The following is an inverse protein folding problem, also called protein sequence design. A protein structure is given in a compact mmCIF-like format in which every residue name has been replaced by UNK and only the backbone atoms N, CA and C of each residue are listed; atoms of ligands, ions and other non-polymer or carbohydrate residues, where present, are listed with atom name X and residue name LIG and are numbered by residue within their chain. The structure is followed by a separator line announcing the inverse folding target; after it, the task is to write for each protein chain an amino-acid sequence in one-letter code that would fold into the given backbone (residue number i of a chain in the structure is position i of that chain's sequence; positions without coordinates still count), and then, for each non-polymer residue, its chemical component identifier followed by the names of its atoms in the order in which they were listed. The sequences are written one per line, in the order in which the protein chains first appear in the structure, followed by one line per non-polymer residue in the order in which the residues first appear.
data_IF_329407449952
#
_entry.id   IF_329407449952
#
_cell.length_a   1.000
_cell.length_b   1.000
_cell.length_c   1.000
_cell.angle_alpha   90.00
_cell.angle_beta   90.00
_cell.angle_gamma   90.00
#
_symmetry.space_group_name_H-M   'P 1'
#
loop_
_entity.id
_entity.type
_entity.pdbx_description
1 polymer ?
#
# COMPACT_ATOMS: atom_id res chain seq x y z
N UNK A 1 -12.54 -19.00 -1.44
CA UNK A 1 -11.70 -17.93 -0.86
C UNK A 1 -10.63 -18.67 -2.02
N UNK A 2 -10.20 -17.79 -2.75
CA UNK A 2 -9.93 -18.06 -3.84
C UNK A 2 -8.15 -18.19 -3.73
N UNK A 3 -7.66 -19.29 -2.91
CA UNK A 3 -6.72 -19.37 -2.17
C UNK A 3 -5.07 -19.54 -3.17
N UNK A 4 -5.47 -19.71 -4.72
CA UNK A 4 -4.56 -19.27 -5.68
C UNK A 4 -4.04 -17.57 -5.91
N UNK A 5 -5.03 -16.52 -5.60
CA UNK A 5 -4.33 -15.37 -5.33
C UNK A 5 -3.45 -15.01 -4.17
N UNK A 6 -3.50 -15.77 -2.93
CA UNK A 6 -2.26 -15.33 -2.08
C UNK A 6 -1.03 -15.17 -2.50
N UNK A 7 -0.06 -16.39 -3.72
CA UNK A 7 1.22 -15.94 -3.92
C UNK A 7 1.23 -14.85 -4.76
N UNK A 8 0.37 -14.29 -5.39
CA UNK A 8 0.06 -13.36 -6.10
C UNK A 8 0.25 -11.99 -5.31
N UNK A 9 -0.80 -12.10 -4.22
CA UNK A 9 -0.32 -10.88 -3.38
C UNK A 9 0.73 -11.07 -2.66
N UNK A 10 1.50 -11.77 -2.28
CA UNK A 10 2.62 -11.93 -1.41
C UNK A 10 4.35 -11.24 -2.44
N UNK A 11 3.58 -11.93 -3.86
CA UNK A 11 4.70 -11.01 -4.77
C UNK A 11 4.20 -9.61 -5.42
N UNK A 12 3.23 -9.22 -4.64
CA UNK A 12 2.85 -7.47 -4.93
C UNK A 12 3.82 -7.39 -3.59
N UNK A 13 3.32 -7.71 -2.18
CA UNK A 13 4.00 -6.87 -1.25
C UNK A 13 5.63 -7.09 -1.61
N UNK A 14 6.46 -8.04 -1.68
CA UNK A 14 8.00 -7.92 -2.14
C UNK A 14 7.97 -7.08 -3.15
N UNK A 15 6.92 -6.79 -3.94
CA UNK A 15 7.55 -5.38 -4.96
C UNK A 15 7.25 -4.07 -4.27
N UNK A 16 6.45 -4.19 -2.75
CA UNK A 16 7.11 -2.81 -2.02
C UNK A 16 8.55 -2.68 -1.54
N UNK A 17 8.73 -3.71 -1.41
CA UNK A 17 9.68 -3.85 -0.23
C UNK A 17 10.97 -3.30 -1.43
N UNK A 18 10.99 -3.80 -2.82
CA UNK A 18 11.87 -3.36 -3.90
C UNK A 18 11.54 -1.54 -4.07
N UNK A 19 9.97 -1.33 -4.61
CA UNK A 19 10.18 0.20 -4.72
C UNK A 19 11.01 0.80 -3.19
N UNK A 20 10.61 0.56 -2.11
CA UNK A 20 11.63 1.37 -0.79
C UNK A 20 12.74 1.54 -0.89
N UNK A 21 13.54 0.08 -1.75
CA UNK A 21 14.68 0.08 -1.43
C UNK A 21 15.21 1.07 -3.03
N UNK A 22 14.71 0.95 -3.82
CA UNK A 22 14.94 1.85 -5.30
C UNK A 22 14.32 3.17 -5.09
N UNK A 23 13.37 3.97 -4.30
CA UNK A 23 13.21 5.29 -4.23
C UNK A 23 13.61 5.80 -3.20
N UNK A 24 13.67 5.38 -2.15
CA UNK A 24 14.64 6.24 -0.67
C UNK A 24 15.62 6.61 -1.22
N UNK A 25 17.04 6.27 -1.45
CA UNK A 25 18.25 6.55 -2.68
C UNK A 25 17.90 7.70 -3.57
N UNK A 26 16.97 7.01 -4.34
CA UNK A 26 16.58 8.11 -5.67
C UNK A 26 16.29 9.19 -5.30
N UNK A 27 15.38 9.59 -4.21
CA UNK A 27 14.56 10.52 -3.59
C UNK A 27 15.97 11.75 -2.92
N UNK A 28 17.02 10.58 -2.38
CA UNK A 28 17.78 11.46 -1.79
C UNK A 28 18.93 12.22 -3.01
N UNK A 29 19.01 11.69 -4.13
CA UNK A 29 19.75 12.24 -5.24
C UNK A 29 19.27 13.32 -5.85
N UNK A 30 17.61 12.95 -6.55
CA UNK A 30 17.19 14.03 -7.36
C UNK A 30 15.86 15.05 -7.04
N UNK A 31 15.66 14.49 -5.52
CA UNK A 31 14.65 14.80 -4.65
C UNK A 31 13.73 13.97 -4.39
N UNK A 32 12.91 14.20 -3.28
CA UNK A 32 11.69 12.97 -2.87
C UNK A 32 10.64 13.35 -3.77
N UNK A 33 10.48 14.92 -3.96
CA UNK A 33 9.27 14.95 -4.62
C UNK A 33 9.37 14.75 -6.25
N UNK A 34 10.46 14.73 -6.73
CA UNK A 34 10.88 14.17 -8.04
C UNK A 34 10.78 12.65 -8.67
N UNK A 35 11.85 12.15 -7.18
CA UNK A 35 11.60 10.42 -7.17
C UNK A 35 10.15 10.16 -7.68
N UNK A 36 8.94 10.33 -6.69
CA UNK A 36 7.93 9.91 -6.61
C UNK A 36 7.02 10.62 -7.60
N UNK A 37 7.29 11.50 -8.47
CA UNK A 37 6.81 11.90 -9.19
C UNK A 37 6.99 11.20 -10.57
N UNK A 38 8.33 10.59 -10.84
CA UNK A 38 8.86 9.49 -11.68
C UNK A 38 8.17 8.15 -11.63
N UNK A 39 8.04 7.52 -10.09
CA UNK A 39 7.28 6.40 -10.15
C UNK A 39 6.02 6.25 -10.72
N UNK A 40 4.90 7.42 -10.15
CA UNK A 40 3.73 7.72 -10.31
C UNK A 40 3.56 8.18 -11.93
N UNK A 41 4.46 8.64 -12.93
CA UNK A 41 4.32 9.08 -14.11
C UNK A 41 4.72 8.20 -14.84
N UNK A 42 5.72 6.92 -14.87
CA UNK A 42 5.75 5.54 -15.20
C UNK A 42 4.60 4.89 -15.12
N UNK A 43 3.96 4.54 -13.61
CA UNK A 43 2.73 3.86 -13.56
C UNK A 43 1.60 4.15 -14.43
N UNK A 44 1.28 5.60 -14.34
CA UNK A 44 0.43 6.17 -14.92
C UNK A 44 0.40 5.84 -16.39
N UNK A 45 1.94 6.13 -16.90
CA UNK A 45 1.72 5.88 -18.14
C UNK A 45 1.41 4.48 -19.09
N UNK A 46 2.53 2.98 -17.79
CA UNK A 46 1.99 1.60 -18.37
C UNK A 46 0.64 1.33 -17.87
N UNK A 47 -0.16 2.13 -17.27
CA UNK A 47 -1.40 1.83 -16.81
C UNK A 47 -2.32 2.44 -18.00
N UNK A 48 -1.91 3.56 -18.41
CA UNK A 48 -3.10 4.25 -19.35
C UNK A 48 -2.80 3.12 -20.06
N UNK A 49 -1.20 2.62 -20.57
CA UNK A 49 -1.67 1.71 -22.16
C UNK A 49 -2.02 0.50 -22.03
N UNK A 50 -2.13 0.00 -20.73
CA UNK A 50 -2.94 -1.67 -20.57
C UNK A 50 -4.21 -1.04 -20.43
N UNK A 51 -5.28 0.07 -19.96
CA UNK A 51 -5.91 0.88 -20.62
C UNK A 51 -6.95 0.95 -21.84
N UNK A 52 -5.65 1.17 -23.22
CA UNK A 52 -5.69 1.27 -23.66
C UNK A 52 -5.94 0.02 -24.57
N UNK A 53 -5.24 -1.25 -24.29
CA UNK A 53 -4.96 -1.91 -25.36
C UNK A 53 -6.11 -3.12 -24.33
N UNK A 54 -5.84 -3.20 -23.25
CA UNK A 54 -7.05 -4.50 -22.73
C UNK A 54 -8.55 -4.22 -22.07
N UNK A 55 -8.90 -2.53 -21.86
CA UNK A 55 -9.56 -2.22 -21.20
C UNK A 55 -11.49 -2.47 -21.64
N UNK A 56 -12.11 -2.94 -21.45
CA UNK A 56 -13.95 -3.68 -21.86
C UNK A 56 -14.16 -1.41 -22.38
N UNK A 57 -14.62 -1.53 -23.82
CA UNK A 57 -14.79 0.34 -23.66
C UNK A 57 -16.73 0.49 -23.11
N UNK A 58 -17.22 -0.42 -22.74
CA UNK A 58 -18.28 -0.30 -21.77
C UNK A 58 -18.08 0.12 -20.65
N UNK A 59 -16.63 0.54 -19.84
CA UNK A 59 -16.75 0.39 -18.48
C UNK A 59 -17.27 1.98 -18.07
N UNK A 60 -17.75 2.15 -17.05
CA UNK A 60 -18.61 3.17 -16.56
C UNK A 60 -17.88 4.29 -16.02
N UNK A 61 -18.29 5.49 -16.50
CA UNK A 61 -17.51 6.85 -16.29
C UNK A 61 -17.23 6.88 -14.78
N UNK A 62 -15.73 7.94 -14.91
CA UNK A 62 -15.21 8.02 -13.71
C UNK A 62 -16.40 9.15 -13.01
N UNK A 63 -16.75 9.68 -13.59
CA UNK A 63 -17.82 10.56 -13.05
C UNK A 63 -18.91 10.26 -12.26
N UNK A 64 -19.66 9.22 -12.94
CA UNK A 64 -20.88 8.43 -12.05
C UNK A 64 -20.14 7.62 -10.56
N UNK A 65 -19.26 7.71 -10.33
CA UNK A 65 -18.60 6.67 -9.05
C UNK A 65 -18.65 8.36 -7.78
N UNK A 66 -18.68 7.77 -6.76
CA UNK A 66 -18.42 8.36 -5.57
C UNK A 66 -17.00 8.87 -5.74
N UNK A 67 -17.23 10.38 -5.22
CA UNK A 67 -15.56 10.81 -5.42
C UNK A 67 -14.86 10.49 -4.14
N UNK A 68 -15.22 9.78 -2.89
CA UNK A 68 -14.75 9.07 -2.01
C UNK A 68 -13.73 8.29 -2.47
N UNK A 69 -14.17 7.35 -3.50
CA UNK A 69 -13.07 6.60 -4.64
C UNK A 69 -12.09 6.96 -4.94
N UNK A 70 -12.09 8.05 -5.43
CA UNK A 70 -11.03 9.25 -6.05
C UNK A 70 -9.63 9.15 -5.11
N UNK A 71 -9.85 9.26 -3.37
CA UNK A 71 -9.14 9.57 -2.70
C UNK A 71 -8.01 8.33 -2.66
N UNK A 72 -8.09 7.37 -3.14
CA UNK A 72 -6.93 5.80 -3.15
C UNK A 72 -5.52 7.04 -4.69
N UNK A 73 -6.30 7.73 -5.74
CA UNK A 73 -5.48 8.32 -5.90
C UNK A 73 -4.47 9.20 -5.36
N UNK A 74 -4.67 10.08 -4.24
CA UNK A 74 -3.73 11.22 -3.27
C UNK A 74 -3.48 10.18 -2.64
N UNK A 75 -3.53 9.01 -2.11
CA UNK A 75 -3.61 8.32 -0.90
C UNK A 75 -2.39 7.70 -1.31
N UNK A 76 -1.63 7.24 -2.31
CA UNK A 76 -0.31 6.51 -3.35
C UNK A 76 0.50 7.35 -3.23
N UNK A 77 0.09 8.61 -3.55
CA UNK A 77 1.73 10.01 -3.82
C UNK A 77 1.85 9.90 -2.05
N UNK A 78 1.26 10.23 -1.27
CA UNK A 78 1.33 10.54 0.14
C UNK A 78 2.18 9.34 0.97
N UNK A 79 1.47 8.14 0.40
CA UNK A 79 2.35 7.01 1.13
C UNK A 79 3.79 6.80 0.61
N UNK A 80 4.31 6.85 -0.79
CA UNK A 80 5.39 7.17 -1.40
C UNK A 80 6.21 8.44 -0.91
N UNK A 81 5.70 9.32 -0.60
CA UNK A 81 6.65 10.35 -0.09
C UNK A 81 6.84 9.99 1.51
N UNK A 82 6.19 9.42 2.21
CA UNK A 82 6.49 9.33 2.91
C UNK A 82 7.70 7.69 3.25
N UNK A 83 7.43 6.86 2.11
CA UNK A 83 8.05 5.83 1.85
C UNK A 83 9.59 6.56 1.58
N UNK A 84 9.76 7.59 1.31
CA UNK A 84 11.12 7.64 0.33
C UNK A 84 11.80 8.94 1.16
N UNK A 85 10.92 9.06 2.80
CA UNK A 85 11.49 9.94 3.76
C UNK A 85 11.93 9.07 4.91
N UNK A 86 10.97 8.34 4.92
CA UNK A 86 11.46 7.20 5.97
C UNK A 86 12.29 6.20 5.36
N UNK A 87 12.44 5.67 4.74
CA UNK A 87 13.22 4.25 4.01
C UNK A 87 14.72 4.63 4.42
N UNK A 88 15.39 5.70 3.81
CA UNK A 88 16.75 6.06 3.81
C UNK A 88 17.56 5.93 5.79
N UNK A 89 16.19 6.63 6.51
CA UNK A 89 16.30 6.76 8.13
C UNK A 89 16.22 5.73 8.93
N UNK A 90 15.65 4.82 8.50
CA UNK A 90 14.90 3.69 9.03
C UNK A 90 15.13 2.26 9.06
N UNK A 91 15.78 1.97 7.47
CA UNK A 91 15.70 1.08 7.04
C UNK A 91 14.44 0.26 6.43
N UNK A 92 14.78 -0.39 5.17
CA UNK A 92 13.44 -1.26 4.57
C UNK A 92 12.71 -2.08 5.44
N UNK A 93 13.45 -2.56 6.12
CA UNK A 93 13.13 -3.65 7.19
C UNK A 93 12.22 -3.23 7.95
N UNK A 94 12.38 -1.78 8.73
CA UNK A 94 11.36 -1.42 10.02
C UNK A 94 10.14 -0.70 9.23
N UNK A 95 11.05 0.09 8.33
CA UNK A 95 9.95 0.73 6.95
C UNK A 95 8.70 -0.04 6.60
N UNK A 96 8.71 -1.43 6.23
CA UNK A 96 7.92 -2.54 5.94
C UNK A 96 7.19 -3.13 6.98
N UNK A 97 7.53 -3.27 8.16
CA UNK A 97 7.09 -3.82 9.12
C UNK A 97 5.66 -2.79 10.16
N UNK A 98 6.79 -1.46 9.92
CA UNK A 98 5.12 -0.10 10.13
C UNK A 98 4.36 0.03 9.10
N UNK A 99 4.44 -0.10 8.11
CA UNK A 99 3.45 -0.67 7.14
C UNK A 99 2.55 -1.29 7.38
N UNK A 100 2.81 -3.10 7.25
CA UNK A 100 1.93 -3.90 7.52
C UNK A 100 1.34 -3.88 8.98
N UNK A 101 2.12 -3.37 9.98
CA UNK A 101 1.22 -3.22 10.81
C UNK A 101 0.18 -1.71 10.59
N UNK A 102 0.35 -0.62 10.15
CA UNK A 102 -0.89 0.04 10.07
C UNK A 102 -1.86 -0.48 9.21
N UNK A 103 -1.48 -1.73 8.01
CA UNK A 103 -2.63 -1.92 6.90
C UNK A 103 -3.49 -2.99 7.78
N UNK A 104 -2.25 -3.83 8.64
CA UNK A 104 -3.64 -4.51 9.68
C UNK A 104 -4.69 -3.93 10.74
N UNK A 105 -4.41 -2.84 11.19
CA UNK A 105 -4.85 -1.94 12.42
C UNK A 105 -5.78 -1.46 11.77
N UNK A 106 -5.74 -0.66 10.53
CA UNK A 106 -6.66 -0.45 9.41
C UNK A 106 -7.76 -1.02 8.95
N UNK A 107 -6.86 -2.31 8.91
CA UNK A 107 -8.14 -3.61 8.06
C UNK A 107 -9.07 -4.16 9.18
N UNK A 108 -8.22 -3.86 10.67
CA UNK A 108 -9.17 -4.44 11.81
C UNK A 108 -10.39 -3.67 12.21
N UNK A 109 -9.88 -1.73 12.13
CA UNK A 109 -10.72 -1.06 12.25
C UNK A 109 -12.37 -0.96 11.01
N UNK A 110 -11.55 -1.14 9.88
CA UNK A 110 -12.08 -1.15 8.73
C UNK A 110 -13.15 -2.41 8.78
N UNK A 111 -12.87 -3.44 8.90
CA UNK A 111 -14.23 -4.78 9.53
C UNK A 111 -14.90 -4.13 10.36
N UNK A 112 -14.34 -4.08 11.75
CA UNK A 112 -15.13 -3.76 12.47
C UNK A 112 -16.06 -2.62 12.53
N UNK A 113 -15.66 -1.15 11.83
CA UNK A 113 -16.91 -0.32 11.14
C UNK A 113 -18.04 -0.47 10.09
N UNK A 114 -17.47 -1.66 9.30
CA UNK A 114 -18.11 -1.77 8.26
C UNK A 114 -18.04 -0.99 7.83
N UNK A 115 -16.78 -0.23 7.48
CA UNK A 115 -16.56 0.84 6.44
C UNK A 115 -16.11 0.46 5.17
N UNK A 116 -16.89 1.22 3.70
CA UNK A 116 -16.70 1.19 2.26
C UNK A 116 -17.83 0.06 2.19
N UNK A 117 -18.98 0.01 2.87
CA UNK A 117 -19.80 -0.90 1.91
C UNK A 117 -19.77 -2.63 2.29
N UNK A 118 -18.25 -2.71 2.97
CA UNK A 118 -18.45 -3.98 3.34
C UNK A 118 -19.13 -4.95 4.82
N UNK A 119 -19.58 -5.94 4.78
CA UNK A 119 -20.54 -6.53 5.47
C UNK A 119 -19.85 -6.81 6.80
N UNK A 120 -20.46 -6.02 7.79
CA UNK A 120 -20.14 -5.76 9.35
C UNK A 120 -19.05 -7.34 9.30
N UNK A 121 -17.62 -7.82 9.98
CA UNK A 121 -17.54 -9.25 9.84
C UNK A 121 -16.93 -8.44 11.95
N UNK A 122 -17.51 -9.53 12.54
CA UNK A 122 -17.07 -9.61 13.91
C UNK A 122 -15.46 -9.44 14.07
N UNK A 123 -15.12 -8.78 14.42
CA UNK A 123 -13.45 -9.16 14.84
C UNK A 123 -13.31 -9.93 15.51
N UNK A 124 -12.67 -11.08 15.37
CA UNK A 124 -12.33 -12.15 15.72
C UNK A 124 -10.97 -12.17 16.29
N UNK A 125 -10.96 -12.55 18.11
CA UNK A 125 -9.96 -12.03 18.81
C UNK A 125 -8.10 -12.93 17.89
N UNK A 126 -7.94 -13.42 16.83
CA UNK A 126 -7.82 -14.42 15.98
C UNK A 126 -6.41 -12.99 15.49
N UNK A 127 -7.52 -11.73 14.76
CA UNK A 127 -7.15 -10.64 14.70
C UNK A 127 -6.33 -9.59 14.99
N UNK A 128 -6.57 -9.26 16.71
CA UNK A 128 -6.21 -8.75 17.58
C UNK A 128 -4.63 -9.80 17.78
N UNK A 129 -4.65 -10.94 17.94
CA UNK A 129 -3.66 -11.55 18.53
C UNK A 129 -2.65 -11.66 17.46
N UNK A 130 -2.87 -11.54 16.33
CA UNK A 130 -1.94 -11.11 14.70
C UNK A 130 -1.42 -9.32 14.85
N UNK A 131 -2.00 -8.55 15.47
CA UNK A 131 -1.46 -7.50 15.86
C UNK A 131 -0.90 -6.96 16.83
N UNK A 132 -0.90 -7.68 17.72
CA UNK A 132 0.41 -8.09 19.23
C UNK A 132 1.11 -8.84 18.17
N UNK A 133 1.72 -9.96 17.27
CA UNK A 133 2.45 -10.29 16.99
C UNK A 133 3.37 -9.48 15.91
N UNK A 134 2.24 -8.84 15.12
CA UNK A 134 3.22 -7.93 14.08
C UNK A 134 3.84 -6.50 14.99
N UNK A 135 3.57 -6.37 15.81
CA UNK A 135 3.55 -5.09 16.81
C UNK A 135 4.69 -5.77 17.76
N UNK A 136 5.27 -7.17 18.28
CA UNK A 136 6.20 -7.53 18.54
C UNK A 136 7.39 -7.43 18.12
N UNK A 137 6.91 -8.19 16.56
CA UNK A 137 8.11 -7.96 15.52
C UNK A 137 8.68 -6.62 14.84
N UNK A 138 8.03 -5.79 15.09
CA UNK A 138 8.50 -4.53 14.98
C UNK A 138 8.94 -3.69 16.18
N UNK A 139 8.87 -3.94 17.59
CA UNK A 139 9.50 -3.69 18.36
C UNK A 139 11.00 -4.73 18.77
N UNK A 140 10.85 -5.56 18.31
CA UNK A 140 12.41 -6.95 18.13
C UNK A 140 12.79 -6.09 17.09
N UNK A 141 12.79 -6.26 16.10
CA UNK A 141 13.45 -5.72 15.30
C UNK A 141 13.83 -3.77 15.19
N UNK A 142 12.96 -2.83 15.52
CA UNK A 142 13.67 -1.81 16.11
C UNK A 142 14.55 -1.80 17.47
N UNK A 143 14.85 -2.96 18.19
CA UNK A 143 16.05 -3.14 19.46
C UNK A 143 17.49 -3.75 18.52
N UNK A 144 17.11 -4.21 18.18
CA UNK A 144 18.62 -4.76 17.12
C UNK A 144 19.06 -3.89 15.99
#
# INVERSE_FOLDING_TARGET
MNLMLIPLVVLAGMGLSLEAGLIGPLGTEVGHLWATLSIFGVGAVLTGLLVLFFSPRNAPSFTEQPGWQLLGGVLGPVYVVVLTLATPVIGIGMTMIAILSGQVAKSVLIDHFGWFGTPHKKVGGERLLALLFIIAALVLIAWG
#
